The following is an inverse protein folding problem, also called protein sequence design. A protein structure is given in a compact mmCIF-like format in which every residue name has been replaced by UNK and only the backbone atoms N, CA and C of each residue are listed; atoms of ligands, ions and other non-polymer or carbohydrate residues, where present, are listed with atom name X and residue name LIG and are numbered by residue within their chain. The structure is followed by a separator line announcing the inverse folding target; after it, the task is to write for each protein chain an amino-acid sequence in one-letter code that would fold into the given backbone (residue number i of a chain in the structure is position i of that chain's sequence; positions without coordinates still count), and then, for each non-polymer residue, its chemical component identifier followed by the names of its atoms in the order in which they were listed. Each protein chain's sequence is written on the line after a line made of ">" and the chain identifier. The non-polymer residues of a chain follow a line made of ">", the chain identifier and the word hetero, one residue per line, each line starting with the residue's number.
data_IF_046759078496
#
_entry.id   IF_046759078496
#
_cell.length_a   1.000
_cell.length_b   1.000
_cell.length_c   1.000
_cell.angle_alpha   90.00
_cell.angle_beta   90.00
_cell.angle_gamma   90.00
#
_symmetry.space_group_name_H-M   'P 1'
#
loop_
_entity.id
_entity.type
_entity.pdbx_description
1 polymer ?
#
# COMPACT_ATOMS: atom_id res chain seq x y z
N UNK A 1 13.46 55.09 -50.50
CA UNK A 1 13.98 54.68 -48.62
C UNK A 1 12.60 53.94 -48.65
N UNK A 2 12.56 52.94 -49.03
CA UNK A 2 11.09 51.96 -48.73
C UNK A 2 11.57 51.12 -47.26
N UNK A 3 10.89 51.08 -46.03
CA UNK A 3 11.30 50.73 -45.02
C UNK A 3 10.84 48.95 -44.97
N UNK A 4 11.10 48.10 -44.54
CA UNK A 4 10.42 46.86 -44.43
C UNK A 4 10.27 46.54 -43.08
N UNK A 5 9.23 46.69 -42.60
CA UNK A 5 8.76 46.05 -41.34
C UNK A 5 8.87 44.73 -41.27
N UNK A 6 9.85 44.04 -40.73
CA UNK A 6 9.22 42.69 -40.49
C UNK A 6 8.58 41.94 -39.26
N UNK A 7 7.60 41.98 -39.19
CA UNK A 7 6.84 41.43 -37.92
C UNK A 7 7.39 39.78 -37.65
N UNK A 8 7.52 40.17 -36.63
CA UNK A 8 8.13 38.90 -35.80
C UNK A 8 6.81 37.72 -34.74
N UNK A 9 6.23 37.00 -35.79
CA UNK A 9 5.01 36.35 -35.58
C UNK A 9 5.81 35.01 -34.17
N UNK A 10 5.46 35.57 -33.13
CA UNK A 10 6.08 34.47 -32.20
C UNK A 10 4.83 33.28 -32.13
N UNK A 11 5.20 32.21 -32.92
CA UNK A 11 4.60 31.36 -32.33
C UNK A 11 4.24 30.48 -31.46
N UNK A 12 3.50 30.69 -30.52
CA UNK A 12 3.10 30.03 -29.24
C UNK A 12 2.73 28.63 -29.79
N UNK A 13 3.77 28.12 -29.29
CA UNK A 13 4.13 26.45 -29.35
C UNK A 13 3.08 25.93 -27.88
N UNK A 14 1.91 25.36 -28.22
CA UNK A 14 1.56 25.11 -26.65
C UNK A 14 2.27 23.87 -26.40
N UNK A 15 2.91 24.22 -25.35
CA UNK A 15 3.70 23.43 -24.28
C UNK A 15 2.98 21.73 -24.34
N UNK A 16 3.03 20.98 -25.40
CA UNK A 16 2.22 19.83 -25.27
C UNK A 16 2.51 19.04 -24.11
N UNK A 17 1.63 19.21 -23.06
CA UNK A 17 2.01 18.08 -21.53
C UNK A 17 2.20 16.91 -22.45
N UNK A 18 3.22 16.24 -22.11
CA UNK A 18 3.62 14.86 -22.30
C UNK A 18 2.69 14.01 -21.86
N UNK A 19 1.12 13.47 -22.04
CA UNK A 19 0.11 12.58 -21.11
C UNK A 19 1.71 11.49 -21.00
N UNK A 20 1.75 10.98 -19.83
CA UNK A 20 2.84 9.76 -19.17
C UNK A 20 1.78 8.06 -18.72
N UNK A 21 2.01 7.57 -19.66
CA UNK A 21 1.67 6.27 -19.07
C UNK A 21 2.01 5.62 -17.35
N UNK A 22 2.51 6.75 -16.88
CA UNK A 22 3.35 5.80 -15.52
C UNK A 22 3.33 7.87 -14.81
N UNK A 23 3.27 7.52 -13.36
CA UNK A 23 3.95 8.71 -12.48
C UNK A 23 4.64 7.66 -11.64
N UNK A 24 6.13 8.76 -11.29
CA UNK A 24 7.00 8.19 -9.96
C UNK A 24 7.23 9.50 -9.12
N UNK A 25 7.63 9.17 -8.15
CA UNK A 25 8.09 9.72 -7.17
C UNK A 25 9.04 10.97 -7.35
N UNK A 26 10.15 9.65 -7.76
CA UNK A 26 11.56 9.53 -8.12
C UNK A 26 11.67 9.47 -9.42
N UNK A 27 12.69 9.65 -9.98
CA UNK A 27 13.28 9.20 -11.12
C UNK A 27 12.56 9.08 -11.99
N UNK A 28 12.77 8.09 -12.99
CA UNK A 28 11.78 8.22 -14.36
C UNK A 28 11.47 6.16 -14.01
N UNK A 29 10.13 6.03 -14.73
CA UNK A 29 9.46 4.72 -14.28
C UNK A 29 10.47 3.71 -15.15
N UNK A 30 10.82 2.88 -14.79
CA UNK A 30 11.53 1.67 -15.07
C UNK A 30 10.81 0.61 -16.22
N UNK A 31 9.75 0.76 -16.27
CA UNK A 31 9.19 0.09 -17.66
C UNK A 31 8.36 1.31 -18.71
N UNK A 32 9.28 1.24 -19.79
CA UNK A 32 9.03 2.44 -20.69
C UNK A 32 7.41 1.99 -21.38
N UNK A 33 6.86 3.31 -22.08
CA UNK A 33 5.80 3.68 -22.73
C UNK A 33 6.14 1.98 -23.31
N UNK A 34 4.73 1.16 -23.83
CA UNK A 34 4.33 0.01 -24.75
C UNK A 34 5.41 -0.93 -24.22
N UNK A 35 5.37 -1.37 -22.55
CA UNK A 35 6.13 -2.53 -22.38
C UNK A 35 5.26 -3.47 -22.50
N UNK A 36 5.16 -4.72 -22.17
CA UNK A 36 4.55 -6.19 -22.60
C UNK A 36 3.67 -6.58 -21.49
N UNK A 37 4.17 -6.36 -20.02
CA UNK A 37 4.21 -6.91 -19.18
C UNK A 37 5.35 -6.71 -17.64
N UNK A 38 4.86 -6.90 -16.27
CA UNK A 38 6.05 -6.65 -15.80
C UNK A 38 6.68 -7.98 -15.16
N UNK A 39 8.18 -7.60 -14.63
CA UNK A 39 8.62 -8.39 -14.80
C UNK A 39 8.59 -9.72 -13.88
N UNK A 40 7.90 -9.22 -13.56
CA UNK A 40 7.73 -10.12 -11.89
C UNK A 40 6.20 -11.40 -12.22
N UNK A 41 5.61 -11.42 -13.82
CA UNK A 41 4.72 -11.79 -13.65
C UNK A 41 4.97 -12.78 -14.98
N UNK A 42 4.75 -14.21 -15.08
CA UNK A 42 4.89 -15.27 -16.39
C UNK A 42 3.34 -14.98 -17.05
N UNK A 43 4.02 -14.08 -18.72
CA UNK A 43 2.79 -13.78 -19.52
C UNK A 43 1.95 -15.22 -19.64
N UNK A 44 2.46 -15.96 -19.86
CA UNK A 44 2.13 -17.41 -20.46
C UNK A 44 1.58 -18.27 -19.01
N UNK A 45 1.64 -18.21 -17.83
CA UNK A 45 0.95 -18.55 -17.10
C UNK A 45 -0.71 -19.19 -16.87
N UNK A 46 -0.83 -20.58 -16.85
CA UNK A 46 -2.10 -21.06 -17.25
C UNK A 46 -2.83 -20.38 -16.47
N UNK A 47 -4.65 -20.55 -17.19
CA UNK A 47 -5.48 -19.74 -17.14
C UNK A 47 -6.43 -21.13 -16.66
N UNK A 48 -7.37 -20.87 -15.15
CA UNK A 48 -8.10 -21.97 -15.06
C UNK A 48 -7.82 -22.51 -13.29
N UNK A 49 -8.95 -23.82 -12.92
CA UNK A 49 -8.96 -23.87 -11.97
C UNK A 49 -9.17 -22.58 -10.70
N UNK A 50 -8.70 -23.34 -9.28
CA UNK A 50 -9.17 -22.72 -8.04
C UNK A 50 -8.15 -22.84 -7.55
N UNK A 51 -8.27 -21.44 -6.21
CA UNK A 51 -7.17 -21.20 -5.45
C UNK A 51 -8.16 -20.79 -4.44
N UNK A 52 -7.79 -21.74 -3.25
CA UNK A 52 -8.43 -21.54 -1.98
C UNK A 52 -7.40 -20.75 -0.76
N UNK A 53 -7.60 -19.72 -0.61
CA UNK A 53 -7.05 -19.01 0.42
C UNK A 53 -7.94 -19.01 1.97
N UNK A 54 -7.34 -18.41 3.14
CA UNK A 54 -7.59 -18.30 4.19
C UNK A 54 -7.92 -17.10 4.23
N UNK A 55 -9.00 -16.16 5.01
CA UNK A 55 -8.72 -14.95 5.18
C UNK A 55 -8.12 -14.22 6.00
N UNK A 56 -7.31 -13.19 6.12
CA UNK A 56 -6.13 -12.94 6.82
C UNK A 56 -6.95 -11.51 7.52
N UNK A 57 -8.42 -11.58 7.71
CA UNK A 57 -9.17 -10.45 8.28
C UNK A 57 -9.42 -11.65 9.85
N UNK A 58 -9.66 -10.55 11.22
CA UNK A 58 -9.54 -11.15 12.40
C UNK A 58 -10.60 -12.10 12.77
N UNK A 59 -11.96 -11.05 11.22
CA UNK A 59 -13.44 -10.96 12.02
C UNK A 59 -13.67 -12.79 11.71
N UNK A 60 -14.24 -13.47 12.30
CA UNK A 60 -14.93 -14.55 12.24
C UNK A 60 -15.70 -14.27 11.25
N UNK A 61 -16.73 -13.64 10.57
CA UNK A 61 -17.60 -13.21 9.47
C UNK A 61 -17.76 -12.18 8.98
N UNK A 62 -18.52 -12.38 7.85
CA UNK A 62 -18.27 -10.85 7.07
C UNK A 62 -20.27 -10.58 6.92
N UNK A 63 -20.37 -9.37 6.69
CA UNK A 63 -21.88 -9.07 7.22
C UNK A 63 -22.34 -8.08 6.01
N UNK A 64 -21.18 -7.23 5.33
CA UNK A 64 -21.26 -6.53 3.80
C UNK A 64 -19.91 -6.76 2.92
N UNK A 65 -20.63 -6.21 1.72
CA UNK A 65 -20.05 -5.97 0.64
C UNK A 65 -18.94 -5.09 0.66
N UNK A 66 -19.60 -3.75 1.37
CA UNK A 66 -19.03 -2.35 0.84
C UNK A 66 -17.74 -2.23 1.72
N UNK A 67 -16.68 -1.97 1.27
CA UNK A 67 -15.25 -2.11 2.17
C UNK A 67 -15.19 -0.76 2.88
N UNK A 68 -15.59 0.53 2.24
CA UNK A 68 -15.28 1.61 2.34
C UNK A 68 -16.71 2.24 3.37
N UNK A 69 -17.00 1.47 4.14
CA UNK A 69 -17.63 2.26 5.25
C UNK A 69 -17.35 1.29 6.73
N UNK A 70 -17.70 2.00 7.52
CA UNK A 70 -16.97 2.14 9.22
C UNK A 70 -17.83 0.56 9.91
N UNK A 71 -19.43 0.42 9.56
CA UNK A 71 -20.27 -0.53 10.90
C UNK A 71 -19.46 -1.99 9.97
N UNK A 72 -19.50 -2.92 10.17
CA UNK A 72 -19.57 -4.53 9.94
C UNK A 72 -18.15 -4.38 9.37
N UNK A 73 -18.23 -6.27 8.99
CA UNK A 73 -16.60 -6.77 8.36
C UNK A 73 -17.47 -6.76 6.59
N UNK A 74 -15.99 -7.25 6.33
CA UNK A 74 -15.81 -7.56 4.61
C UNK A 74 -15.38 -8.62 4.14
N UNK A 75 -15.62 -9.32 2.89
CA UNK A 75 -14.95 -10.27 3.49
C UNK A 75 -13.65 -9.88 2.60
N UNK A 76 -12.41 -10.62 2.69
CA UNK A 76 -10.62 -10.72 2.04
C UNK A 76 -11.02 -10.26 0.53
N UNK A 77 -10.23 -9.50 0.38
CA UNK A 77 -9.61 -9.44 -0.83
C UNK A 77 -10.42 -8.95 -1.81
N UNK A 78 -11.77 -8.60 -1.11
CA UNK A 78 -12.89 -7.88 -1.63
C UNK A 78 -12.78 -6.44 -2.77
N UNK A 79 -11.63 -5.43 -2.07
CA UNK A 79 -11.33 -4.53 -2.79
C UNK A 79 -10.41 -4.96 -3.78
N UNK A 80 -9.73 -5.97 -3.67
CA UNK A 80 -8.37 -5.95 -4.71
C UNK A 80 -8.94 -6.71 -5.95
N UNK A 81 -9.60 -7.61 -5.48
CA UNK A 81 -9.89 -8.10 -6.39
C UNK A 81 -11.23 -7.76 -7.56
N UNK A 82 -12.25 -7.39 -7.07
CA UNK A 82 -13.49 -6.70 -7.49
C UNK A 82 -12.77 -4.96 -8.34
N UNK A 83 -12.25 -4.49 -7.85
CA UNK A 83 -12.22 -2.75 -7.94
C UNK A 83 -11.21 -2.55 -8.48
N UNK A 84 -11.07 -2.05 -9.81
CA UNK A 84 -9.66 -1.40 -10.59
C UNK A 84 -9.48 -0.25 -10.14
N UNK A 85 -8.23 0.89 -9.73
CA UNK A 85 -8.06 1.97 -9.67
C UNK A 85 -7.76 2.75 -11.29
N UNK A 86 -7.32 4.35 -11.13
CA UNK A 86 -6.57 4.82 -12.04
C UNK A 86 -5.23 4.37 -12.01
N UNK A 87 -4.17 4.09 -11.22
CA UNK A 87 -3.18 3.75 -11.74
C UNK A 87 -2.75 2.39 -10.90
N UNK A 88 -1.91 1.62 -11.21
CA UNK A 88 -1.47 0.39 -10.64
C UNK A 88 0.16 0.49 -9.92
N UNK A 89 0.32 0.56 -9.08
CA UNK A 89 2.03 0.62 -8.30
C UNK A 89 2.43 -1.13 -8.57
N UNK A 90 3.24 -0.59 -9.30
CA UNK A 90 4.77 -1.84 -9.31
C UNK A 90 5.48 -2.78 -8.44
N UNK A 91 5.35 -4.16 -8.02
CA UNK A 91 5.50 -4.50 -6.97
C UNK A 91 6.56 -4.66 -6.68
N UNK A 92 7.58 -4.10 -7.80
CA UNK A 92 9.54 -3.94 -8.66
C UNK A 92 9.98 -2.86 -7.81
N UNK A 93 8.84 -1.62 -7.66
CA UNK A 93 8.92 -0.35 -8.07
C UNK A 93 8.52 0.78 -7.37
N UNK A 94 8.80 0.87 -5.50
CA UNK A 94 7.99 1.65 -4.43
C UNK A 94 8.47 2.80 -5.46
N UNK A 95 6.98 3.76 -4.84
CA UNK A 95 6.90 4.90 -5.38
C UNK A 95 6.67 5.34 -6.79
N UNK A 96 6.30 4.08 -7.91
CA UNK A 96 6.11 4.56 -9.06
C UNK A 96 4.95 3.76 -9.30
N UNK A 97 3.52 4.36 -10.39
CA UNK A 97 2.51 3.60 -10.71
C UNK A 97 1.91 4.03 -12.13
N UNK A 98 1.76 2.70 -12.83
CA UNK A 98 1.44 2.68 -14.26
C UNK A 98 -0.27 3.15 -14.18
N UNK A 99 -0.73 3.24 -15.76
CA UNK A 99 -2.02 3.61 -16.09
C UNK A 99 -2.61 2.31 -15.89
N UNK A 100 -4.11 2.31 -15.59
CA UNK A 100 -4.86 0.94 -15.41
C UNK A 100 -6.49 1.32 -16.05
N UNK A 101 -7.28 1.84 -15.08
CA UNK A 101 -8.04 2.31 -15.72
C UNK A 101 -7.61 3.80 -16.83
N UNK A 102 -6.59 4.98 -15.91
CA UNK A 102 -6.34 5.70 -16.26
C UNK A 102 -5.70 5.43 -17.48
N UNK A 103 -5.52 5.98 -18.85
CA UNK A 103 -4.04 5.56 -20.24
C UNK A 103 -3.23 6.87 -19.67
N UNK A 104 -3.35 7.77 -19.52
CA UNK A 104 -2.86 9.08 -19.30
C UNK A 104 -2.53 9.56 -17.81
N UNK A 105 -1.49 10.07 -17.63
CA UNK A 105 -1.92 10.60 -16.37
C UNK A 105 -0.58 12.62 -16.64
N UNK A 106 -1.30 13.42 -15.92
CA UNK A 106 -0.39 14.75 -16.29
C UNK A 106 -0.46 15.25 -14.73
N UNK A 107 0.90 15.36 -14.49
CA UNK A 107 1.26 16.44 -13.18
C UNK A 107 2.11 17.26 -13.28
N UNK A 108 1.15 18.65 -13.43
CA UNK A 108 2.28 19.96 -13.12
C UNK A 108 3.78 19.74 -12.82
N UNK A 109 4.76 20.38 -13.01
CA UNK A 109 5.93 20.44 -12.11
C UNK A 109 5.40 21.73 -11.18
N UNK A 110 4.30 22.50 -10.69
CA UNK A 110 4.21 22.54 -9.12
C UNK A 110 3.53 21.72 -8.51
N UNK A 111 2.98 20.60 -8.89
CA UNK A 111 2.47 19.49 -8.32
C UNK A 111 1.26 20.06 -7.48
N UNK A 112 0.50 20.85 -8.08
CA UNK A 112 -0.78 21.24 -7.72
C UNK A 112 -2.25 20.86 -8.32
N UNK A 113 -2.06 20.12 -8.90
CA UNK A 113 -3.05 19.27 -9.65
C UNK A 113 -2.39 18.32 -10.65
N UNK A 114 -3.50 17.30 -10.56
CA UNK A 114 -3.30 16.11 -11.53
C UNK A 114 -4.53 15.65 -12.66
N UNK A 115 -4.41 15.29 -13.98
CA UNK A 115 -5.44 14.95 -14.57
C UNK A 115 -5.27 13.87 -15.08
N UNK A 116 -6.20 12.91 -15.06
CA UNK A 116 -6.23 11.42 -15.84
C UNK A 116 -7.27 11.32 -16.92
N UNK A 117 -6.56 10.85 -17.93
CA UNK A 117 -7.43 10.48 -19.06
C UNK A 117 -7.79 9.31 -18.69
N UNK A 118 -9.23 8.76 -19.25
CA UNK A 118 -9.50 6.80 -19.11
C UNK A 118 -9.21 6.40 -20.23
N UNK A 119 -9.39 5.28 -20.17
CA UNK A 119 -9.32 4.58 -21.27
C UNK A 119 -10.91 4.52 -21.38
N UNK A 120 -11.13 4.01 -23.22
CA UNK A 120 -12.64 3.97 -23.79
C UNK A 120 -12.72 2.55 -23.30
N UNK A 121 -12.14 1.72 -23.37
CA UNK A 121 -12.31 0.29 -23.53
C UNK A 121 -12.96 -0.21 -21.66
N UNK A 122 -12.40 0.83 -20.61
CA UNK A 122 -12.79 0.67 -19.38
C UNK A 122 -14.25 0.62 -19.14
N UNK A 123 -14.64 -0.75 -18.96
CA UNK A 123 -15.87 -1.24 -18.44
C UNK A 123 -16.37 -1.75 -17.04
N UNK A 124 -17.27 -1.36 -16.17
CA UNK A 124 -17.73 -1.51 -14.75
C UNK A 124 -17.95 -3.40 -15.15
N UNK A 125 -18.70 -4.13 -14.34
CA UNK A 125 -19.37 -5.08 -14.58
C UNK A 125 -20.69 -5.63 -15.27
N UNK A 126 -21.31 -4.89 -15.15
CA UNK A 126 -22.48 -4.57 -15.58
C UNK A 126 -22.48 -4.35 -17.27
N UNK A 127 -21.19 -4.05 -17.29
CA UNK A 127 -21.01 -3.73 -18.85
C UNK A 127 -20.91 -2.28 -19.12
N UNK A 128 -21.33 -1.23 -18.41
CA UNK A 128 -21.38 0.05 -18.67
C UNK A 128 -20.13 0.75 -18.40
N UNK A 129 -19.60 2.18 -19.48
CA UNK A 129 -18.41 2.43 -19.09
C UNK A 129 -17.86 2.89 -17.99
N UNK A 130 -17.06 2.82 -17.63
CA UNK A 130 -16.31 3.99 -16.60
C UNK A 130 -15.67 5.20 -17.03
N UNK A 131 -16.41 6.23 -16.69
CA UNK A 131 -16.62 7.70 -16.65
C UNK A 131 -16.18 8.43 -15.74
N UNK A 132 -15.56 9.52 -16.64
CA UNK A 132 -14.91 11.16 -15.18
C UNK A 132 -15.85 11.04 -13.92
N UNK A 133 -17.01 11.02 -14.80
CA UNK A 133 -18.19 11.68 -13.44
C UNK A 133 -18.33 10.30 -12.13
N UNK A 134 -17.82 8.39 -12.65
CA UNK A 134 -18.04 7.69 -11.45
C UNK A 134 -16.58 8.22 -10.34
N UNK A 135 -15.54 8.63 -11.19
CA UNK A 135 -14.52 8.97 -10.80
C UNK A 135 -14.71 9.83 -9.68
N UNK A 136 -14.79 11.00 -9.83
CA UNK A 136 -15.71 12.35 -9.50
C UNK A 136 -16.22 11.81 -8.37
N UNK A 137 -17.52 11.22 -8.46
CA UNK A 137 -18.74 10.18 -7.27
C UNK A 137 -17.85 9.91 -6.14
N UNK A 138 -16.97 8.58 -6.78
CA UNK A 138 -16.24 7.90 -6.04
C UNK A 138 -15.77 8.46 -4.96
N UNK A 139 -14.47 9.56 -5.28
CA UNK A 139 -14.40 10.29 -4.61
C UNK A 139 -14.34 11.33 -3.83
N UNK A 140 -15.51 12.06 -4.05
CA UNK A 140 -16.18 12.81 -3.33
C UNK A 140 -17.40 12.02 -2.00
N UNK A 141 -17.69 10.87 -2.54
CA UNK A 141 -17.97 9.80 -1.81
C UNK A 141 -17.07 9.04 -0.39
N UNK A 142 -15.79 9.28 -0.76
CA UNK A 142 -14.88 8.56 0.31
C UNK A 142 -14.51 9.74 1.00
N UNK A 143 -14.73 11.04 0.34
CA UNK A 143 -14.42 12.42 1.56
C UNK A 143 -15.59 12.64 2.17
N UNK A 144 -16.85 12.18 2.26
CA UNK A 144 -17.92 12.41 2.70
C UNK A 144 -18.42 11.48 3.77
N UNK A 145 -19.29 12.00 4.87
CA UNK A 145 -19.31 11.45 6.26
C UNK A 145 -19.38 10.14 6.57
N UNK A 146 -20.25 8.89 5.20
CA UNK A 146 -20.43 8.31 5.44
C UNK A 146 -19.36 7.13 4.95
N UNK A 147 -17.99 7.40 4.39
CA UNK A 147 -16.98 6.46 3.88
C UNK A 147 -16.32 6.32 5.73
N UNK A 148 -15.14 5.65 5.70
CA UNK A 148 -14.18 5.31 6.62
C UNK A 148 -13.74 6.91 6.69
N UNK A 149 -12.97 7.26 8.17
CA UNK A 149 -12.64 8.59 8.03
C UNK A 149 -11.09 8.73 7.62
N UNK A 150 -10.56 7.50 7.49
CA UNK A 150 -9.27 7.30 7.06
C UNK A 150 -8.87 7.73 5.44
N UNK A 151 -10.24 7.93 4.73
CA UNK A 151 -10.26 8.57 3.12
C UNK A 151 -10.17 9.48 3.43
N UNK A 152 -10.96 10.35 4.46
CA UNK A 152 -11.10 12.22 4.59
C UNK A 152 -9.65 12.60 4.87
N UNK A 153 -8.60 11.37 5.96
CA UNK A 153 -7.11 12.03 6.42
C UNK A 153 -6.22 12.05 4.97
N UNK A 154 -6.42 10.78 4.24
CA UNK A 154 -5.64 10.98 3.34
C UNK A 154 -5.58 11.77 1.62
N UNK A 155 -7.05 12.66 1.69
CA UNK A 155 -7.57 13.01 0.54
C UNK A 155 -7.34 14.79 1.47
N UNK A 156 -6.64 14.81 2.17
CA UNK A 156 -6.55 16.30 3.10
C UNK A 156 -6.47 17.31 2.44
N UNK A 157 -5.81 16.99 1.47
CA UNK A 157 -4.65 18.56 1.04
C UNK A 157 -5.92 17.86 -0.64
N UNK A 158 -6.25 17.18 -1.10
CA UNK A 158 -7.76 17.39 -2.36
C UNK A 158 -8.64 18.90 -1.88
N UNK A 159 -8.30 19.95 -3.34
CA UNK A 159 -9.50 20.78 -2.97
C UNK A 159 -10.73 20.96 -3.67
N UNK A 160 -10.57 20.28 -5.38
CA UNK A 160 -11.62 19.94 -5.74
C UNK A 160 -11.42 18.78 -6.70
N UNK A 161 -12.58 17.90 -7.43
CA UNK A 161 -12.36 17.59 -8.35
C UNK A 161 -13.18 17.75 -10.15
N UNK A 162 -12.85 18.45 -11.02
CA UNK A 162 -13.40 18.55 -11.87
C UNK A 162 -13.64 17.47 -13.43
N UNK A 163 -14.82 17.48 -13.90
CA UNK A 163 -14.95 16.98 -15.10
C UNK A 163 -15.08 17.46 -16.16
N UNK A 164 -13.21 17.57 -17.22
CA UNK A 164 -13.30 18.03 -18.06
C UNK A 164 -13.67 17.71 -18.87
N UNK A 165 -14.18 16.33 -19.31
CA UNK A 165 -14.60 15.77 -20.29
C UNK A 165 -14.98 14.28 -19.93
N UNK A 166 -16.14 13.63 -20.67
CA UNK A 166 -16.58 12.48 -20.21
C UNK A 166 -15.25 11.42 -19.49
N UNK A 167 -14.37 11.52 -19.98
CA UNK A 167 -13.27 11.14 -19.79
C UNK A 167 -12.31 11.22 -19.25
N UNK A 168 -12.07 13.09 -19.20
CA UNK A 168 -10.86 13.45 -18.27
C UNK A 168 -11.46 13.72 -17.09
N UNK A 169 -10.72 13.48 -15.89
CA UNK A 169 -10.68 14.07 -14.53
C UNK A 169 -9.88 14.64 -13.96
N UNK A 170 -10.13 16.36 -13.46
CA UNK A 170 -8.83 16.73 -12.89
C UNK A 170 -9.11 17.05 -11.52
N UNK A 171 -8.16 16.52 -10.56
CA UNK A 171 -7.43 17.21 -8.95
C UNK A 171 -6.96 18.53 -9.14
N UNK A 172 -7.40 19.29 -8.17
CA UNK A 172 -7.00 20.61 -7.63
C UNK A 172 -6.44 19.48 -6.08
N UNK A 173 -5.16 20.74 -5.74
CA UNK A 173 -4.68 20.58 -4.36
C UNK A 173 -4.76 21.87 -3.86
N UNK A 174 -4.71 21.92 -2.65
CA UNK A 174 -5.02 23.29 -1.73
C UNK A 174 -3.35 23.54 -1.56
N UNK A 175 -2.21 22.54 -1.66
CA UNK A 175 -0.86 23.23 -2.00
C UNK A 175 -0.15 21.88 -2.54
N UNK A 176 0.95 22.11 -2.54
CA UNK A 176 1.98 21.33 -4.17
C UNK A 176 2.11 19.95 -2.47
N UNK A 177 1.70 18.85 -3.42
CA UNK A 177 1.89 17.63 -2.98
C UNK A 177 2.48 16.67 -4.40
N UNK A 178 3.56 16.02 -4.23
CA UNK A 178 3.73 15.00 -5.31
C UNK A 178 3.19 13.73 -4.66
N UNK A 179 2.62 13.66 -3.51
CA UNK A 179 2.45 11.83 -3.07
C UNK A 179 0.98 11.88 -3.39
N UNK A 180 0.08 12.68 -3.76
CA UNK A 180 -1.45 13.19 -3.53
C UNK A 180 -1.77 11.87 -4.95
N UNK A 181 -1.05 12.31 -6.42
CA UNK A 181 -1.48 11.76 -7.37
C UNK A 181 -1.45 10.25 -7.37
N UNK A 182 -0.38 9.67 -6.54
CA UNK A 182 -0.38 8.06 -6.21
C UNK A 182 -1.36 7.58 -5.38
N UNK A 183 -1.61 8.45 -4.57
CA UNK A 183 -3.08 8.11 -3.25
C UNK A 183 -3.81 8.11 -4.39
N UNK A 184 -4.78 9.16 -4.99
CA UNK A 184 -5.13 9.48 -5.73
C UNK A 184 -6.04 8.12 -6.62
N UNK A 185 -4.50 7.84 -7.32
CA UNK A 185 -4.56 6.85 -8.70
C UNK A 185 -4.42 5.43 -8.16
N UNK A 186 -4.50 4.93 -6.51
CA UNK A 186 -5.04 3.87 -6.00
C UNK A 186 -6.00 3.92 -5.38
N UNK A 187 -7.25 4.54 -5.53
CA UNK A 187 -7.98 4.75 -4.74
C UNK A 187 -9.10 3.85 -5.72
N UNK A 188 -9.71 2.20 -5.30
CA UNK A 188 -10.65 1.57 -5.97
C UNK A 188 -11.81 2.81 -6.30
N UNK A 189 -11.95 1.97 -7.76
CA UNK A 189 -13.00 3.40 -8.51
C UNK A 189 -14.35 2.50 -8.73
N UNK A 190 -15.71 3.23 -8.08
CA UNK A 190 -16.64 2.43 -8.29
C UNK A 190 -17.88 3.23 -9.12
N UNK A 191 -18.85 2.71 -9.74
CA UNK A 191 -20.43 3.34 -10.45
C UNK A 191 -21.02 3.92 -9.60
N UNK A 192 -21.36 5.30 -9.78
CA UNK A 192 -22.26 5.66 -9.12
C UNK A 192 -23.62 5.44 -9.06
N UNK A 193 -23.58 4.19 -9.91
CA UNK A 193 -25.17 3.65 -9.57
C UNK A 193 -24.92 2.02 -8.58
N UNK A 194 -23.74 2.26 -7.72
CA UNK A 194 -24.17 1.32 -6.99
C UNK A 194 -24.81 1.60 -5.41
N UNK A 195 -25.86 1.01 -5.39
CA UNK A 195 -26.66 1.06 -4.39
C UNK A 195 -28.01 1.58 -4.43
N UNK A 196 -28.17 1.71 -5.99
CA UNK A 196 -29.53 2.20 -6.69
C UNK A 196 -29.99 3.61 -5.77
N UNK A 197 -28.94 4.69 -5.54
CA UNK A 197 -29.03 5.81 -4.45
C UNK A 197 -29.65 6.05 -3.07
N UNK A 198 -29.32 4.67 -2.74
CA UNK A 198 -29.36 4.32 -1.02
C UNK A 198 -28.19 5.30 -0.48
N UNK A 199 -28.17 5.23 0.28
CA UNK A 199 -27.38 6.32 1.16
C UNK A 199 -26.05 5.22 1.45
N UNK A 200 -24.79 6.34 1.20
CA UNK A 200 -23.63 4.80 1.18
C UNK A 200 -23.56 4.13 2.15
N UNK A 201 -23.31 4.51 3.24
CA UNK A 201 -23.28 3.41 4.86
C UNK A 201 -24.62 2.19 4.59
N UNK A 202 -25.64 2.41 3.98
CA UNK A 202 -26.77 1.81 3.41
C UNK A 202 -26.09 0.42 2.67
N UNK A 203 -25.77 1.07 1.72
CA UNK A 203 -24.76 -0.09 0.96
C UNK A 203 -24.28 -1.19 1.33
N UNK A 204 -24.87 -2.04 1.93
CA UNK A 204 -24.43 -3.28 2.63
C UNK A 204 -24.48 -4.46 1.79
N UNK A 205 -25.33 -5.35 1.77
CA UNK A 205 -25.09 -6.29 0.51
C UNK A 205 -25.64 -6.56 -0.66
N UNK A 206 -25.63 -4.90 -0.92
CA UNK A 206 -25.81 -5.09 -2.96
C UNK A 206 -24.40 -5.03 -3.19
N UNK A 207 -24.32 -5.90 -4.19
CA UNK A 207 -23.30 -6.43 -4.99
C UNK A 207 -22.32 -5.24 -5.80
N UNK A 208 -21.22 -4.77 -5.33
CA UNK A 208 -20.36 -3.77 -6.03
C UNK A 208 -20.11 -3.66 -7.28
N UNK A 209 -21.10 -2.58 -8.11
CA UNK A 209 -20.81 -2.18 -9.63
C UNK A 209 -19.09 -1.12 -9.65
N UNK A 210 -18.38 -2.81 -10.00
CA UNK A 210 -16.89 -2.17 -10.29
C UNK A 210 -16.39 -3.13 -10.99
N UNK A 211 -15.20 -2.97 -11.56
CA UNK A 211 -14.43 -3.11 -12.91
C UNK A 211 -13.49 -3.94 -12.84
N UNK A 212 -13.03 -4.46 -11.57
CA UNK A 212 -12.10 -6.05 -11.75
C UNK A 212 -12.04 -7.20 -12.18
N UNK A 213 -10.83 -7.95 -11.90
CA UNK A 213 -11.04 -9.13 -13.22
C UNK A 213 -11.71 -10.16 -12.23
N UNK A 214 -12.62 -10.11 -10.96
CA UNK A 214 -13.03 -10.91 -10.42
C UNK A 214 -14.33 -10.25 -10.03
N UNK A 215 -15.56 -11.46 -10.09
CA UNK A 215 -16.80 -10.95 -9.46
C UNK A 215 -17.12 -11.80 -8.09
N UNK A 216 -18.18 -11.06 -7.38
CA UNK A 216 -19.05 -12.04 -6.10
C UNK A 216 -19.63 -13.33 -7.04
N UNK A 217 -18.88 -14.42 -6.76
CA UNK A 217 -19.84 -15.74 -6.78
C UNK A 217 -20.79 -16.30 -5.80
N UNK A 218 -20.51 -17.50 -5.62
CA UNK A 218 -21.24 -18.34 -4.57
C UNK A 218 -20.66 -17.59 -3.27
N UNK A 219 -21.69 -17.60 -2.17
CA UNK A 219 -21.48 -17.09 -1.01
C UNK A 219 -21.75 -18.15 0.12
N UNK A 220 -21.58 -18.35 0.94
CA UNK A 220 -22.32 -19.22 2.38
C UNK A 220 -21.78 -18.30 3.26
N UNK A 221 -22.75 -17.43 3.65
CA UNK A 221 -22.51 -16.58 4.85
C UNK A 221 -22.00 -16.72 6.03
N UNK A 222 -20.77 -15.72 5.78
CA UNK A 222 -20.53 -15.91 7.25
C UNK A 222 -18.64 -17.07 7.71
N UNK A 223 -18.77 -17.64 6.55
CA UNK A 223 -17.95 -18.68 5.99
C UNK A 223 -17.03 -18.83 5.19
N UNK A 224 -17.49 -18.56 3.99
CA UNK A 224 -16.96 -18.71 2.83
C UNK A 224 -17.51 -17.72 1.64
N UNK A 225 -16.61 -17.15 0.70
CA UNK A 225 -16.76 -16.60 -0.10
C UNK A 225 -16.05 -16.89 -1.44
N UNK A 226 -16.70 -16.94 -2.47
CA UNK A 226 -16.15 -17.55 -3.91
C UNK A 226 -16.30 -16.32 -4.90
N UNK A 227 -14.94 -15.85 -5.17
CA UNK A 227 -14.73 -14.72 -6.39
C UNK A 227 -14.66 -15.77 -7.49
N UNK A 228 -15.57 -14.77 -8.52
CA UNK A 228 -15.41 -15.93 -9.99
C UNK A 228 -14.61 -14.51 -10.77
N UNK A 229 -13.84 -15.51 -11.91
CA UNK A 229 -13.08 -14.81 -12.75
C UNK A 229 -14.12 -14.55 -14.10
N UNK A 230 -13.87 -13.42 -14.21
CA UNK A 230 -14.77 -12.29 -15.53
C UNK A 230 -14.17 -12.61 -16.48
N UNK A 231 -14.34 -13.80 -17.39
CA UNK A 231 -14.10 -14.07 -18.61
C UNK A 231 -14.09 -12.48 -19.78
N UNK A 232 -14.52 -11.63 -19.69
CA UNK A 232 -14.92 -10.19 -19.97
C UNK A 232 -14.46 -9.12 -19.58
N UNK A 233 -13.40 -9.58 -18.47
CA UNK A 233 -12.37 -7.91 -17.72
C UNK A 233 -12.02 -7.22 -18.98
N UNK A 234 -12.39 -6.16 -18.84
CA UNK A 234 -11.52 -5.26 -19.91
C UNK A 234 -10.18 -5.29 -20.03
N UNK A 235 -9.78 -5.35 -19.23
CA UNK A 235 -8.12 -4.96 -18.65
C UNK A 235 -7.32 -5.98 -19.14
N UNK A 236 -8.08 -7.27 -19.51
CA UNK A 236 -7.38 -8.52 -19.55
C UNK A 236 -5.52 -8.44 -19.98
N UNK A 237 -5.32 -7.73 -21.20
CA UNK A 237 -4.76 -7.90 -22.28
C UNK A 237 -3.65 -6.95 -22.35
N UNK A 238 -4.26 -5.76 -21.32
CA UNK A 238 -3.39 -5.06 -20.50
C UNK A 238 -2.01 -5.16 -20.11
N UNK A 239 -0.39 -4.47 -20.46
CA UNK A 239 0.56 -4.94 -20.03
C UNK A 239 0.47 -4.80 -18.73
N UNK A 240 0.10 -3.81 -17.89
CA UNK A 240 -0.54 -3.89 -16.31
C UNK A 240 -1.00 -4.84 -16.12
N UNK A 241 -1.54 -5.58 -16.24
CA UNK A 241 -2.91 -6.72 -16.10
C UNK A 241 -2.32 -8.32 -16.77
N UNK A 242 -1.23 -8.26 -17.78
CA UNK A 242 -0.99 -9.48 -18.60
C UNK A 242 -0.43 -10.09 -17.39
N UNK A 243 -0.52 -11.90 -17.29
CA UNK A 243 -0.19 -13.00 -16.51
C UNK A 243 -1.06 -12.93 -14.90
N UNK A 244 -1.89 -11.94 -15.33
CA UNK A 244 -2.63 -12.01 -13.99
C UNK A 244 -3.90 -12.72 -13.70
N UNK A 245 -4.85 -12.88 -12.69
CA UNK A 245 -5.97 -13.19 -12.48
C UNK A 245 -5.84 -14.55 -13.50
N UNK A 246 -5.22 -15.81 -12.59
CA UNK A 246 -5.27 -16.74 -13.41
C UNK A 246 -5.85 -17.95 -12.99
N UNK A 247 -6.51 -17.83 -11.90
CA UNK A 247 -7.76 -18.67 -11.67
C UNK A 247 -8.77 -18.36 -11.99
N UNK A 248 -9.58 -19.35 -12.43
CA UNK A 248 -11.24 -19.15 -12.59
C UNK A 248 -12.36 -18.74 -11.63
N UNK A 249 -11.35 -19.50 -10.11
CA UNK A 249 -12.22 -18.92 -8.75
C UNK A 249 -11.18 -19.01 -7.80
N UNK A 250 -11.34 -18.29 -7.03
CA UNK A 250 -10.47 -17.80 -5.89
C UNK A 250 -11.50 -17.65 -4.34
N UNK A 251 -11.68 -18.73 -3.86
CA UNK A 251 -12.48 -19.10 -2.98
C UNK A 251 -11.44 -18.83 -1.00
N UNK A 252 -12.59 -18.43 -0.86
CA UNK A 252 -11.40 -17.39 0.71
C UNK A 252 -12.84 -17.74 2.13
N UNK A 253 -11.82 -18.78 3.10
CA UNK A 253 -12.45 -19.36 3.67
C UNK A 253 -12.22 -18.91 4.93
N UNK A 254 -13.32 -18.62 5.98
CA UNK A 254 -12.74 -18.12 7.68
C UNK A 254 -13.07 -19.02 8.29
N UNK A 255 -11.88 -18.93 9.40
CA UNK A 255 -11.61 -19.30 10.63
C UNK A 255 -11.50 -19.23 11.76
N UNK A 256 -12.33 -19.15 13.34
CA UNK A 256 -11.82 -18.77 14.41
C UNK A 256 -10.74 -18.10 14.90
N UNK A 257 -9.69 -18.14 14.75
CA UNK A 257 -8.52 -18.56 15.18
C UNK A 257 -7.24 -19.27 14.47
N UNK A 258 -5.58 -18.90 14.58
CA UNK A 258 -4.71 -19.09 13.56
C UNK A 258 -4.27 -20.83 14.19
N UNK A 259 -4.76 -21.05 15.22
CA UNK A 259 -4.94 -22.81 15.34
C UNK A 259 -5.54 -23.39 14.54
N UNK A 260 -7.16 -22.83 14.85
CA UNK A 260 -8.29 -23.34 13.63
C UNK A 260 -7.28 -23.17 11.90
N UNK A 261 -7.16 -22.42 11.47
CA UNK A 261 -6.48 -22.17 10.07
C UNK A 261 -5.04 -23.04 9.62
N UNK A 262 -4.64 -23.64 10.65
CA UNK A 262 -2.81 -24.32 10.55
C UNK A 262 -3.47 -25.78 10.53
N UNK A 263 -4.76 -26.08 11.69
CA UNK A 263 -4.71 -27.60 10.99
C UNK A 263 -5.38 -27.73 10.18
N UNK A 264 -6.61 -27.10 9.61
CA UNK A 264 -7.20 -26.78 7.85
C UNK A 264 -5.67 -26.71 7.23
N UNK A 265 -4.96 -26.07 6.93
CA UNK A 265 -3.81 -26.15 5.86
C UNK A 265 -3.65 -27.48 5.94
N UNK A 266 -3.17 -27.80 7.23
CA UNK A 266 -2.64 -29.41 7.14
C UNK A 266 -3.71 -29.91 6.76
N UNK A 267 -4.42 -30.05 6.97
CA UNK A 267 -5.71 -31.08 6.17
C UNK A 267 -5.44 -31.00 4.88
N UNK A 268 -5.39 -29.33 4.20
CA UNK A 268 -5.67 -29.45 2.99
C UNK A 268 -7.02 -28.96 2.23
N UNK A 269 -7.18 -28.14 3.47
CA UNK A 269 -8.45 -27.37 2.65
C UNK A 269 -8.54 -26.20 2.16
N UNK A 270 -7.28 -25.44 2.52
CA UNK A 270 -7.16 -24.34 1.62
C UNK A 270 -5.39 -24.31 1.47
N UNK A 271 -5.39 -23.30 0.35
CA UNK A 271 -3.69 -23.59 -0.82
C UNK A 271 -2.40 -23.14 -0.09
N UNK A 272 -2.93 -22.03 0.27
CA UNK A 272 -1.74 -21.04 0.91
C UNK A 272 -1.72 -20.14 2.31
N UNK A 273 -1.18 -19.82 3.09
CA UNK A 273 -1.01 -19.28 4.00
C UNK A 273 0.17 -18.75 4.19
N UNK A 274 0.07 -16.69 4.80
CA UNK A 274 0.94 -16.51 5.53
C UNK A 274 1.08 -16.30 6.78
N UNK A 275 2.37 -16.85 7.09
CA UNK A 275 2.59 -16.42 9.06
C UNK A 275 2.75 -15.54 9.01
N UNK A 276 2.16 -14.30 10.25
CA UNK A 276 3.12 -13.40 11.07
C UNK A 276 3.49 -13.98 12.23
N UNK A 277 3.18 -15.16 12.83
CA UNK A 277 3.39 -15.63 13.95
C UNK A 277 5.20 -16.49 13.93
N UNK A 278 6.06 -15.72 14.45
CA UNK A 278 7.71 -16.25 14.39
C UNK A 278 7.35 -18.07 15.24
N UNK A 279 6.89 -17.78 16.48
CA UNK A 279 6.61 -18.68 16.79
C UNK A 279 6.09 -20.11 15.87
N UNK A 280 4.98 -19.49 15.29
CA UNK A 280 3.94 -20.71 14.51
C UNK A 280 4.56 -21.00 13.21
N UNK A 281 6.01 -20.08 12.78
CA UNK A 281 6.44 -20.14 11.68
C UNK A 281 7.67 -21.53 12.29
N UNK A 282 8.03 -21.32 13.21
CA UNK A 282 9.48 -21.80 13.90
C UNK A 282 8.91 -23.29 14.64
N UNK A 283 7.78 -23.36 14.92
CA UNK A 283 7.42 -24.88 15.80
C UNK A 283 6.37 -25.41 15.21
N UNK A 284 5.28 -24.68 14.57
CA UNK A 284 4.09 -25.39 14.26
C UNK A 284 3.87 -25.79 12.89
N UNK A 285 4.32 -25.20 11.89
CA UNK A 285 4.50 -25.25 10.26
C UNK A 285 5.59 -26.45 10.09
N UNK A 286 5.12 -27.57 10.60
CA UNK A 286 5.42 -28.92 10.58
C UNK A 286 4.75 -30.17 10.20
N UNK A 287 5.00 -31.58 9.93
CA UNK A 287 4.61 -32.96 10.08
C UNK A 287 4.16 -33.50 8.43
N UNK A 288 3.45 -34.50 8.62
CA UNK A 288 4.01 -35.66 7.43
C UNK A 288 3.58 -34.60 5.85
N UNK A 289 2.92 -33.63 5.91
CA UNK A 289 2.89 -32.95 4.60
C UNK A 289 3.74 -32.28 3.98
N UNK A 290 4.27 -31.74 5.26
CA UNK A 290 5.69 -30.54 4.39
C UNK A 290 6.88 -31.46 4.49
N UNK A 291 7.03 -32.50 5.67
CA UNK A 291 8.02 -33.67 4.97
C UNK A 291 7.69 -34.56 3.98
N UNK A 292 6.79 -34.97 3.09
CA UNK A 292 6.22 -35.27 2.11
C UNK A 292 6.10 -34.33 1.19
N UNK A 293 6.81 -33.18 1.41
CA UNK A 293 6.53 -32.11 0.03
C UNK A 293 5.47 -31.80 -0.20
N UNK A 294 4.20 -32.04 0.20
CA UNK A 294 3.01 -31.40 -0.33
C UNK A 294 2.81 -30.19 -0.06
N UNK A 295 3.23 -29.90 0.95
CA UNK A 295 3.50 -28.41 1.68
C UNK A 295 4.93 -27.89 1.48
N UNK A 296 4.96 -26.45 1.26
CA UNK A 296 6.19 -26.21 1.01
C UNK A 296 6.30 -24.87 1.72
N UNK A 297 7.14 -24.79 2.96
CA UNK A 297 7.50 -23.67 3.46
C UNK A 297 8.68 -22.65 2.61
N UNK A 298 8.18 -21.32 2.40
CA UNK A 298 9.02 -20.43 1.86
C UNK A 298 9.18 -19.18 2.50
N UNK A 299 10.55 -18.47 2.47
CA UNK A 299 11.09 -17.53 2.90
C UNK A 299 10.98 -16.87 1.62
N UNK A 300 10.65 -15.58 1.56
CA UNK A 300 10.64 -14.43 0.36
C UNK A 300 11.08 -12.75 0.79
N UNK A 301 12.15 -12.86 0.27
CA UNK A 301 12.89 -11.33 0.71
C UNK A 301 12.39 -10.62 -0.39
N UNK A 302 12.10 -9.66 0.25
CA UNK A 302 11.41 -7.85 -0.83
C UNK A 302 12.07 -6.76 -0.76
N UNK A 303 12.13 -6.16 -1.33
CA UNK A 303 12.34 -4.40 -1.14
C UNK A 303 11.02 -3.13 -1.26
N UNK A 304 10.18 -4.15 -0.53
CA UNK A 304 9.27 -3.10 -0.19
C UNK A 304 9.44 -2.62 1.11
N UNK A 305 8.66 -1.62 1.59
CA UNK A 305 9.20 -0.26 2.44
C UNK A 305 8.43 -1.86 3.67
N UNK A 306 9.45 -1.29 5.02
CA UNK A 306 8.37 -2.11 5.95
C UNK A 306 7.93 -1.56 7.10
N UNK A 307 7.09 -2.29 7.52
CA UNK A 307 6.18 -1.82 8.80
C UNK A 307 7.03 -2.15 10.18
N UNK A 308 7.03 -1.15 11.35
CA UNK A 308 7.39 -1.71 12.51
C UNK A 308 6.50 -2.05 13.41
N UNK A 309 6.56 -2.72 14.52
CA UNK A 309 6.14 -2.98 16.21
C UNK A 309 7.09 -2.24 16.82
N UNK A 310 7.03 -1.11 17.43
CA UNK A 310 6.98 -0.29 18.53
C UNK A 310 5.89 -0.07 19.87
N UNK A 311 6.44 0.38 20.87
CA UNK A 311 6.20 0.92 22.29
C UNK A 311 5.70 2.30 21.89
N UNK A 312 4.38 3.03 21.35
CA UNK A 312 4.32 4.60 21.35
C UNK A 312 4.20 5.26 22.57
N UNK A 313 5.31 6.05 23.08
CA UNK A 313 5.14 6.78 24.25
C UNK A 313 4.51 8.16 23.74
N UNK A 314 3.23 8.30 25.11
CA UNK A 314 2.89 9.60 25.07
C UNK A 314 3.32 10.65 25.94
N UNK A 315 4.03 11.21 25.14
CA UNK A 315 5.27 12.19 25.35
C UNK A 315 4.59 13.03 25.89
N UNK A 316 3.25 14.12 25.87
CA UNK A 316 2.18 14.43 26.75
C UNK A 316 2.15 14.12 28.30
N UNK A 317 2.25 13.10 28.42
CA UNK A 317 2.24 12.59 30.17
C UNK A 317 3.78 13.34 30.58
N UNK A 318 3.99 13.53 31.93
CA UNK A 318 4.68 14.48 32.59
C UNK A 318 6.21 13.43 32.61
N UNK A 319 5.95 12.50 32.88
CA UNK A 319 6.73 11.27 33.21
C UNK A 319 7.93 10.95 31.99
N UNK A 320 6.98 10.95 30.70
CA UNK A 320 7.57 10.47 29.35
C UNK A 320 7.96 11.91 28.49
N UNK A 321 8.08 13.09 29.28
CA UNK A 321 8.02 14.72 28.64
C UNK A 321 9.93 14.31 28.20
N UNK A 322 10.95 14.18 29.43
CA UNK A 322 11.81 13.72 29.36
C UNK A 322 12.39 12.88 28.36
N UNK A 323 13.58 13.01 27.47
CA UNK A 323 14.16 12.12 26.52
C UNK A 323 14.68 11.40 27.12
N UNK A 324 15.22 11.55 28.05
CA UNK A 324 16.36 10.73 29.09
C UNK A 324 15.30 9.60 29.36
N UNK A 325 14.71 9.50 29.89
CA UNK A 325 13.48 8.82 30.62
C UNK A 325 13.25 7.70 29.23
N UNK A 326 12.60 8.08 28.37
CA UNK A 326 12.32 7.34 26.81
C UNK A 326 13.72 6.77 26.01
N UNK A 327 14.61 6.79 26.60
CA UNK A 327 16.04 5.95 26.35
C UNK A 327 15.81 4.81 27.35
N UNK A 328 16.24 5.79 28.69
CA UNK A 328 16.23 4.44 29.55
C UNK A 328 15.52 3.15 29.38
N UNK A 329 14.12 3.63 28.83
CA UNK A 329 12.70 2.37 28.69
C UNK A 329 13.41 1.47 27.39
N UNK A 330 13.94 2.05 26.71
CA UNK A 330 14.59 2.00 25.53
C UNK A 330 15.71 0.57 25.58
N UNK A 331 16.45 1.15 26.45
CA UNK A 331 17.51 0.67 27.17
C UNK A 331 17.66 -0.83 28.20
N UNK A 332 16.45 -0.66 28.79
CA UNK A 332 15.75 -1.47 29.64
C UNK A 332 14.98 -2.79 28.83
N UNK A 333 14.85 -2.50 27.62
CA UNK A 333 14.35 -3.50 26.69
C UNK A 333 15.64 -4.57 25.92
N UNK A 334 15.70 -5.63 26.29
CA UNK A 334 16.74 -6.41 26.14
C UNK A 334 16.24 -7.57 24.53
N UNK A 335 16.07 -6.66 23.50
CA UNK A 335 15.96 -7.45 21.84
C UNK A 335 16.38 -8.55 21.58
N UNK A 336 17.76 -8.81 21.92
CA UNK A 336 18.42 -9.82 21.49
C UNK A 336 18.00 -11.26 21.99
N UNK A 337 17.56 -10.98 23.33
CA UNK A 337 17.57 -12.14 24.69
C UNK A 337 15.61 -12.07 24.05
N UNK A 338 15.00 -10.78 23.83
CA UNK A 338 13.79 -11.40 22.91
C UNK A 338 13.63 -12.38 21.81
N UNK A 339 14.37 -11.76 20.79
CA UNK A 339 14.69 -12.54 19.72
C UNK A 339 14.60 -13.91 19.79
N UNK A 340 15.51 -14.05 20.52
CA UNK A 340 16.28 -15.49 20.55
C UNK A 340 14.79 -16.50 21.21
N UNK A 341 14.31 -15.95 22.34
CA UNK A 341 13.53 -16.87 23.27
C UNK A 341 12.10 -16.86 22.83
N UNK A 342 11.91 -15.81 22.09
CA UNK A 342 10.42 -15.27 21.76
C UNK A 342 10.39 -15.69 20.35
N UNK A 343 10.47 -14.89 19.67
CA UNK A 343 10.74 -15.00 18.16
C UNK A 343 11.53 -15.48 17.21
N UNK A 344 12.23 -16.33 17.76
CA UNK A 344 13.51 -18.00 17.00
C UNK A 344 13.99 -16.75 15.91
N UNK A 345 15.02 -16.08 16.34
CA UNK A 345 16.05 -15.13 15.65
C UNK A 345 15.15 -14.78 14.46
N UNK A 346 13.87 -14.49 14.63
CA UNK A 346 13.24 -14.22 13.06
C UNK A 346 12.82 -12.47 13.10
N UNK A 347 13.38 -11.83 14.00
CA UNK A 347 13.03 -10.48 14.11
C UNK A 347 14.50 -9.57 13.83
N UNK A 348 14.38 -8.19 13.20
CA UNK A 348 15.57 -7.12 13.68
C UNK A 348 15.25 -6.45 14.04
N UNK A 349 15.42 -5.76 14.99
CA UNK A 349 15.79 -4.08 15.90
C UNK A 349 15.74 -2.94 14.43
N UNK A 350 14.68 -2.51 14.79
CA UNK A 350 14.52 -1.16 13.79
C UNK A 350 14.97 -0.01 14.43
N UNK A 351 15.79 0.96 13.63
CA UNK A 351 16.95 1.86 13.53
C UNK A 351 15.81 3.04 13.22
N UNK A 352 14.74 3.04 12.95
CA UNK A 352 14.21 4.13 11.96
C UNK A 352 12.59 4.01 11.18
N UNK A 353 12.28 4.92 10.74
CA UNK A 353 10.74 4.79 10.39
C UNK A 353 10.96 4.11 8.96
N UNK A 354 12.08 4.60 8.11
CA UNK A 354 12.21 3.92 6.49
C UNK A 354 12.73 2.78 6.53
N UNK A 355 12.69 2.29 7.35
CA UNK A 355 12.97 0.64 7.20
C UNK A 355 12.55 -0.15 5.58
N UNK A 356 13.92 -0.38 5.31
CA UNK A 356 14.13 -1.56 3.72
C UNK A 356 13.80 -0.60 2.55
N UNK A 357 13.81 1.09 2.58
CA UNK A 357 13.80 2.52 1.72
C UNK A 357 14.85 2.87 1.63
N UNK A 358 15.13 3.31 0.46
CA UNK A 358 16.35 4.45 0.07
C UNK A 358 16.39 5.57 1.02
N UNK A 359 15.11 5.81 1.95
CA UNK A 359 15.24 7.42 2.76
C UNK A 359 15.59 6.59 3.98
N UNK A 360 16.18 5.19 4.22
CA UNK A 360 16.78 4.85 5.50
C UNK A 360 17.95 5.46 5.80
N UNK A 361 17.85 6.50 6.89
CA UNK A 361 19.51 6.90 7.27
C UNK A 361 20.69 5.82 7.76
N UNK A 362 21.61 6.16 7.07
CA UNK A 362 22.85 5.09 7.51
C UNK A 362 24.22 5.50 7.78
N UNK A 363 24.98 5.27 8.52
CA UNK A 363 26.05 6.03 8.68
C UNK A 363 26.13 7.55 8.92
N UNK A 364 26.74 8.13 8.80
CA UNK A 364 27.13 9.93 8.68
C UNK A 364 26.68 10.12 7.43
N UNK A 365 25.68 11.38 7.53
CA UNK A 365 25.45 12.40 6.20
C UNK A 365 26.82 12.43 5.68
N UNK A 366 26.44 12.38 4.35
CA UNK A 366 27.24 12.88 2.87
C UNK A 366 27.27 13.31 1.62
N UNK A 367 27.93 13.99 1.29
CA UNK A 367 27.47 14.58 0.24
C UNK A 367 26.69 15.10 -0.27
N UNK A 368 25.35 15.07 -1.12
CA UNK A 368 24.03 16.11 -1.52
C UNK A 368 23.46 16.23 0.33
N UNK A 369 23.27 15.21 0.73
CA UNK A 369 22.84 15.04 2.01
C UNK A 369 22.95 16.46 3.08
N UNK A 370 24.24 15.82 3.45
CA UNK A 370 25.57 16.63 4.02
C UNK A 370 25.31 18.14 3.80
N UNK A 371 25.46 18.31 2.38
CA UNK A 371 25.06 19.86 1.89
C UNK A 371 23.85 20.70 2.51
N UNK A 372 22.36 19.29 2.16
CA UNK A 372 20.95 20.28 2.66
C UNK A 372 21.23 20.35 4.08
N UNK A 373 21.47 19.24 4.81
CA UNK A 373 21.47 19.39 6.15
C UNK A 373 22.23 20.72 6.62
N UNK A 374 23.91 21.71 5.89
CA UNK A 374 24.30 22.22 6.71
C UNK A 374 23.58 23.56 6.18
N UNK A 375 22.72 23.86 5.22
CA UNK A 375 21.74 24.88 5.41
C UNK A 375 20.86 25.25 6.33
N UNK A 376 20.48 24.07 7.35
CA UNK A 376 19.71 24.05 8.60
C UNK A 376 20.90 24.10 9.79
N UNK A 377 21.55 24.35 9.79
CA UNK A 377 22.89 24.07 10.95
C UNK A 377 22.35 25.23 12.13
N UNK A 378 22.22 24.75 13.15
CA UNK A 378 22.01 25.66 13.77
C UNK A 378 20.51 25.94 14.56
N UNK A 379 19.61 24.94 13.58
CA UNK A 379 18.00 24.74 13.54
C UNK A 379 17.57 23.40 13.51
N UNK A 380 18.83 22.87 13.34
CA UNK A 380 18.35 21.36 13.93
C UNK A 380 19.21 20.39 14.74
N UNK A 381 18.93 19.56 15.48
CA UNK A 381 19.91 19.20 16.29
C UNK A 381 20.87 18.41 15.73
N UNK A 382 22.57 19.00 16.56
CA UNK A 382 23.75 18.49 15.86
C UNK A 382 24.08 17.05 15.87
N UNK A 383 23.20 16.27 16.57
CA UNK A 383 23.30 14.55 16.05
C UNK A 383 23.02 14.47 14.76
N UNK A 384 22.14 15.60 14.35
CA UNK A 384 21.74 15.16 12.84
C UNK A 384 23.06 14.81 11.20
N UNK A 385 23.98 15.61 12.07
CA UNK A 385 25.30 15.37 11.21
C UNK A 385 26.26 14.51 11.58
N UNK A 386 26.44 13.68 12.90
CA UNK A 386 27.10 12.38 13.22
C UNK A 386 26.39 11.44 12.27
N UNK A 387 27.19 9.99 13.14
CA UNK A 387 26.32 9.12 12.87
C UNK A 387 25.16 8.64 13.36
N UNK A 388 24.53 7.85 12.52
CA UNK A 388 23.05 7.36 12.82
C UNK A 388 23.14 6.90 14.17
N UNK A 389 22.19 7.25 15.05
CA UNK A 389 22.14 6.53 16.73
C UNK A 389 21.49 5.12 16.35
N UNK A 390 22.38 3.75 16.48
CA UNK A 390 21.32 2.88 16.92
C UNK A 390 21.23 2.63 18.62
N UNK A 391 20.03 1.44 18.53
CA UNK A 391 19.84 1.31 19.70
C UNK A 391 21.37 0.52 20.18
N UNK A 392 22.05 0.07 21.10
CA UNK A 392 23.14 -0.91 21.43
C UNK A 392 22.41 -1.95 21.52
N UNK A 393 23.34 -3.12 20.79
CA UNK A 393 22.70 -4.49 21.04
C UNK A 393 23.31 -4.96 22.28
N UNK A 394 22.83 -5.94 23.15
CA UNK A 394 23.37 -6.91 24.11
C UNK A 394 23.88 -8.20 23.57
N UNK A 395 23.92 -9.12 24.69
CA UNK A 395 24.72 -10.31 24.02
C UNK A 395 23.28 -11.24 24.19
N UNK A 396 22.22 -10.49 24.87
CA UNK A 396 20.87 -11.34 24.75
C UNK A 396 20.94 -12.61 25.75
N UNK A 397 21.45 -12.59 27.14
CA UNK A 397 21.88 -13.55 27.98
C UNK A 397 21.42 -13.12 29.36
N UNK A 398 20.54 -11.92 29.33
CA UNK A 398 20.45 -10.75 30.03
C UNK A 398 21.25 -10.15 31.04
N UNK A 399 22.88 -10.25 30.56
CA UNK A 399 23.44 -9.98 31.24
C UNK A 399 23.07 -8.59 31.83
N UNK A 400 23.89 -7.91 32.72
CA UNK A 400 23.26 -6.64 33.22
C UNK A 400 24.09 -5.60 32.04
N UNK A 401 24.40 -5.69 30.80
CA UNK A 401 25.12 -4.91 29.72
C UNK A 401 23.90 -3.31 29.82
N UNK A 402 22.53 -3.92 29.67
CA UNK A 402 21.52 -2.98 29.94
C UNK A 402 21.43 -2.02 31.20
N UNK A 403 22.29 -2.90 32.18
CA UNK A 403 22.39 -1.96 33.36
C UNK A 403 23.66 -1.18 33.83
N UNK A 404 24.39 -1.47 33.17
CA UNK A 404 25.91 -0.85 32.85
C UNK A 404 25.47 0.47 32.00
N UNK A 405 24.50 0.25 30.82
CA UNK A 405 24.28 1.54 29.88
C UNK A 405 23.37 2.45 30.47
N UNK A 406 22.53 2.23 31.89
CA UNK A 406 21.54 2.90 32.60
C UNK A 406 22.72 3.80 33.31
N UNK A 407 23.53 2.91 33.95
CA UNK A 407 24.22 3.78 34.89
C UNK A 407 25.47 4.56 34.05
N UNK A 408 25.92 3.84 33.38
CA UNK A 408 26.73 5.23 32.07
C UNK A 408 26.11 5.98 31.99
N UNK A 409 24.99 6.64 31.97
CA UNK A 409 24.09 8.12 31.79
C UNK A 409 24.00 8.64 33.34
N UNK A 410 23.94 7.65 34.22
CA UNK A 410 23.66 8.33 35.48
C UNK A 410 24.96 9.01 36.33
N UNK A 411 26.60 8.12 35.61
CA UNK A 411 27.83 8.86 36.18
C UNK A 411 28.31 10.26 35.18
N UNK A 412 27.83 10.05 33.92
CA UNK A 412 28.07 11.23 32.98
C UNK A 412 27.67 12.48 33.68
N UNK A 413 26.82 12.81 34.84
CA UNK A 413 26.54 13.69 35.30
C UNK A 413 27.40 14.07 36.79
N UNK A 414 28.50 13.74 36.85
CA UNK A 414 29.30 13.97 37.97
C UNK A 414 30.44 14.58 37.88
N UNK A 415 30.61 14.99 36.36
CA UNK A 415 31.96 15.58 36.38
C UNK A 415 31.50 16.70 35.16
#
# INVERSE_FOLDING_TARGET
>A
MRFLLLALMAAFVPSAGWAAHAYALWGSPRYAPGFSHFDYVDPQAPKGGELRLVSNVRSSNFDKYNPFTMKGSTPAYISELLFDTLLITALDEPGTAYGLLAEDVDVPSDHRSVTFKLRREARFHDGSPVLAKDVKYTIETLQGSYAKPAYKTVLQDLDGVDVVDARTVRFRFSKSNRELPLVIGALPIFSQRWGDGKRFDQIVNDPPIASGPYRIGPVDSGRDITYVRDPQYWAKDLAVRRGTANFDRITVRIYADNTAKLEALKAGQFDLMRFFSARDWARNVRGKRFESGELAKGEFTHRLPTGFQSYVLNTRRDALKDVRVRQALGLAMDFEWMNRQLFYDSYRRVNGLFGNTQCQAQGVPEGRELQLLERWRGQIPEAAFGPMTVPPRTDGDHSPVSYTHLRAHETGRNL
#
